data_IF_393801197909
#
_entry.id   IF_393801197909
#
_cell.length_a   1.000
_cell.length_b   1.000
_cell.length_c   1.000
_cell.angle_alpha   90.00
_cell.angle_beta   90.00
_cell.angle_gamma   90.00
#
_symmetry.space_group_name_H-M   'P 1'
#
loop_
_entity.id
_entity.type
_entity.pdbx_description
1 polymer ?
#
# COMPACT_ATOMS: atom_id res chain seq x y z
N UNK A 1 -32.14 -7.53 -52.56
CA UNK A 1 -32.05 -8.03 -50.94
C UNK A 1 -31.20 -7.98 -50.46
N UNK A 2 -30.45 -9.25 -50.74
CA UNK A 2 -29.13 -10.29 -50.51
C UNK A 2 -28.35 -8.95 -50.36
N UNK A 3 -28.15 -7.99 -51.42
CA UNK A 3 -26.71 -7.02 -51.19
C UNK A 3 -26.74 -6.11 -50.52
N UNK A 4 -28.19 -6.13 -49.99
CA UNK A 4 -28.52 -5.08 -48.94
C UNK A 4 -27.64 -5.37 -47.74
N UNK A 5 -28.66 -6.65 -47.50
CA UNK A 5 -27.87 -7.36 -46.02
C UNK A 5 -26.56 -7.58 -46.07
N UNK A 6 -26.02 -7.74 -47.03
CA UNK A 6 -24.59 -7.55 -47.07
C UNK A 6 -24.04 -7.13 -46.97
N UNK A 7 -24.58 -5.55 -47.42
CA UNK A 7 -23.56 -4.11 -46.79
C UNK A 7 -23.89 -3.70 -45.51
N UNK A 8 -24.80 -4.45 -44.87
CA UNK A 8 -25.44 -3.82 -43.58
C UNK A 8 -24.67 -4.34 -42.57
N UNK A 9 -24.19 -6.16 -42.93
CA UNK A 9 -23.57 -6.75 -42.42
C UNK A 9 -21.90 -5.75 -42.18
N UNK A 10 -21.61 -6.17 -43.64
CA UNK A 10 -20.10 -5.60 -43.86
C UNK A 10 -19.88 -3.90 -42.77
N UNK A 11 -20.91 -2.78 -42.68
CA UNK A 11 -20.59 -2.24 -41.81
C UNK A 11 -21.07 -2.44 -40.66
N UNK A 12 -21.83 -3.21 -40.22
CA UNK A 12 -21.82 -4.05 -38.49
C UNK A 12 -20.61 -4.23 -38.10
N UNK A 13 -19.80 -5.14 -38.62
CA UNK A 13 -18.51 -5.89 -38.69
C UNK A 13 -16.85 -4.39 -38.37
N UNK A 14 -17.34 -3.72 -39.02
CA UNK A 14 -16.39 -2.49 -39.31
C UNK A 14 -16.75 -1.78 -38.23
N UNK A 15 -17.92 -1.18 -37.90
CA UNK A 15 -18.05 -0.26 -36.73
C UNK A 15 -17.43 -1.06 -35.35
N UNK A 16 -17.49 -2.83 -35.13
CA UNK A 16 -17.19 -3.46 -34.17
C UNK A 16 -15.89 -3.74 -34.38
N UNK A 17 -15.09 -3.37 -35.17
CA UNK A 17 -13.94 -3.50 -35.37
C UNK A 17 -13.38 -1.97 -35.05
N UNK A 18 -13.99 -0.71 -35.73
CA UNK A 18 -13.34 0.23 -35.02
C UNK A 18 -13.54 0.93 -33.23
N UNK A 19 -15.09 -0.06 -33.18
CA UNK A 19 -15.12 0.28 -31.26
C UNK A 19 -13.57 -0.55 -30.78
N UNK A 20 -13.50 -2.04 -31.08
CA UNK A 20 -12.92 -2.64 -30.68
C UNK A 20 -11.37 -1.56 -30.54
N UNK A 21 -10.89 -1.04 -31.67
CA UNK A 21 -9.43 -0.41 -31.50
C UNK A 21 -9.59 0.79 -30.72
N UNK A 22 -10.83 1.29 -30.22
CA UNK A 22 -10.94 2.68 -29.23
C UNK A 22 -11.23 2.34 -27.75
N UNK A 23 -11.48 1.16 -27.65
CA UNK A 23 -11.54 0.37 -26.11
C UNK A 23 -10.06 -0.25 -25.46
N UNK A 24 -9.63 1.14 -24.83
CA UNK A 24 -8.77 0.81 -24.30
C UNK A 24 -9.19 0.23 -22.93
N UNK A 25 -9.35 -1.64 -23.29
CA UNK A 25 -9.40 -2.46 -22.00
C UNK A 25 -8.43 -2.21 -21.82
N UNK A 26 -8.41 -2.15 -20.39
CA UNK A 26 -7.05 -2.41 -19.35
C UNK A 26 -6.93 -3.71 -19.08
N UNK A 27 -6.59 -4.35 -20.15
CA UNK A 27 -6.05 -5.93 -20.14
C UNK A 27 -4.93 -6.14 -19.09
N UNK A 28 -5.17 -6.19 -17.94
CA UNK A 28 -4.06 -6.77 -17.38
C UNK A 28 -3.27 -7.71 -18.35
N UNK A 29 -2.33 -7.71 -18.79
CA UNK A 29 -1.91 -7.94 -19.92
C UNK A 29 -1.00 -9.43 -19.23
N UNK A 30 -2.20 -10.59 -19.72
CA UNK A 30 -1.48 -11.95 -19.27
C UNK A 30 -0.97 -12.48 -20.47
N UNK A 31 0.32 -11.76 -20.60
CA UNK A 31 1.23 -12.34 -21.36
C UNK A 31 1.90 -13.84 -21.00
N UNK A 32 1.80 -15.16 -21.41
CA UNK A 32 2.39 -16.14 -21.11
C UNK A 32 4.05 -15.63 -20.88
N UNK A 33 4.55 -15.27 -19.52
CA UNK A 33 5.78 -15.15 -18.96
C UNK A 33 6.44 -16.17 -18.66
N UNK A 34 7.35 -16.54 -19.73
CA UNK A 34 8.29 -17.53 -18.94
C UNK A 34 8.89 -16.90 -18.25
N UNK A 35 9.33 -15.79 -18.27
CA UNK A 35 9.83 -15.34 -16.57
C UNK A 35 9.07 -14.61 -15.64
N UNK A 36 9.01 -15.45 -14.31
CA UNK A 36 8.38 -14.39 -13.28
C UNK A 36 9.35 -13.54 -13.34
N UNK A 37 7.90 -12.04 -13.35
CA UNK A 37 8.66 -10.55 -12.56
C UNK A 37 7.78 -10.74 -11.60
N UNK A 38 8.80 -10.16 -10.61
CA UNK A 38 8.53 -9.79 -9.20
C UNK A 38 8.36 -8.38 -9.66
N UNK A 39 7.56 -7.46 -8.63
CA UNK A 39 7.43 -6.07 -8.42
C UNK A 39 7.42 -5.58 -6.80
N UNK A 40 8.16 -4.60 -6.84
CA UNK A 40 7.37 -3.47 -5.52
C UNK A 40 6.26 -2.65 -6.12
N UNK A 41 5.33 -2.76 -4.57
CA UNK A 41 4.31 -2.13 -4.86
C UNK A 41 4.05 -1.40 -3.54
N UNK A 42 3.97 -0.31 -3.28
CA UNK A 42 3.79 0.60 -2.00
C UNK A 42 2.66 1.07 -1.81
N UNK A 43 2.15 1.20 -0.51
CA UNK A 43 0.54 1.86 -0.21
C UNK A 43 0.69 2.83 0.81
N UNK A 44 0.78 4.17 0.30
CA UNK A 44 1.60 4.86 1.29
C UNK A 44 0.27 6.22 2.22
N UNK A 45 0.36 6.61 3.11
CA UNK A 45 -0.50 7.63 3.42
C UNK A 45 -0.73 7.63 4.96
N UNK A 46 -1.47 8.81 5.22
CA UNK A 46 -1.76 9.29 6.83
C UNK A 46 -2.77 7.73 7.75
N UNK A 47 -2.57 7.57 9.05
CA UNK A 47 -3.13 7.01 9.57
C UNK A 47 -4.87 6.94 9.31
N UNK A 48 -5.68 6.13 9.43
CA UNK A 48 -6.73 5.76 9.11
C UNK A 48 -7.10 6.43 7.65
N UNK A 49 -5.89 6.20 6.84
CA UNK A 49 -6.61 6.08 5.57
C UNK A 49 -6.67 4.32 4.94
N UNK A 50 -6.81 3.43 5.60
CA UNK A 50 -6.70 2.28 4.91
C UNK A 50 -6.06 1.52 4.12
N UNK A 51 -4.71 1.86 4.69
CA UNK A 51 -3.39 0.74 4.30
C UNK A 51 -3.30 -0.37 4.63
N UNK A 52 -3.63 -0.57 5.96
CA UNK A 52 -3.88 -2.21 6.10
C UNK A 52 -5.07 -2.69 5.69
N UNK A 53 -6.10 -2.03 5.20
CA UNK A 53 -7.06 -2.73 4.59
C UNK A 53 -7.04 -3.24 3.27
N UNK A 54 -6.31 -2.57 2.38
CA UNK A 54 -5.34 -2.38 0.98
C UNK A 54 -4.57 -3.22 0.69
N UNK A 55 -3.90 -3.63 1.97
CA UNK A 55 -2.53 -5.09 1.45
C UNK A 55 -3.62 -5.88 1.90
N UNK A 56 -3.87 -6.20 2.78
CA UNK A 56 -4.78 -7.46 3.31
C UNK A 56 -5.57 -7.63 1.93
N UNK A 57 -6.48 -6.74 1.39
CA UNK A 57 -7.18 -7.04 0.15
C UNK A 57 -6.41 -7.66 -1.21
N UNK A 58 -5.48 -7.06 -1.73
CA UNK A 58 -4.22 -7.64 -2.39
C UNK A 58 -3.73 -9.27 -1.90
N UNK A 59 -3.30 -9.32 -0.74
CA UNK A 59 -3.06 -10.52 -0.25
C UNK A 59 -3.88 -11.52 -0.49
N UNK A 60 -5.09 -11.25 -0.34
CA UNK A 60 -6.18 -12.24 -0.07
C UNK A 60 -6.07 -12.79 -1.69
N UNK A 61 -5.75 -11.60 -2.37
CA UNK A 61 -6.65 -11.78 -4.19
C UNK A 61 -5.31 -12.80 -4.72
N UNK A 62 -4.12 -12.68 -3.85
CA UNK A 62 -2.54 -13.10 -4.09
C UNK A 62 -3.26 -14.67 -3.91
N UNK A 63 -3.79 -14.94 -2.43
CA UNK A 63 -3.98 -16.21 -2.33
C UNK A 63 -5.25 -17.27 -2.74
N UNK A 64 -6.33 -16.30 -3.52
CA UNK A 64 -7.14 -16.73 -4.11
C UNK A 64 -6.70 -16.73 -5.48
N UNK A 65 -5.82 -16.65 -5.83
CA UNK A 65 -5.02 -16.95 -7.07
C UNK A 65 -3.81 -18.46 -6.64
N UNK A 66 -3.56 -19.00 -5.55
CA UNK A 66 -3.13 -20.24 -5.22
C UNK A 66 -1.76 -19.84 -5.06
N UNK A 67 -1.22 -18.37 -5.00
CA UNK A 67 0.19 -17.90 -4.73
C UNK A 67 0.80 -18.12 -3.05
N UNK A 68 1.46 -18.49 -2.93
CA UNK A 68 2.22 -18.54 -1.54
C UNK A 68 2.45 -17.15 -0.79
N UNK A 69 1.90 -16.58 -0.03
CA UNK A 69 1.89 -15.59 0.63
C UNK A 69 2.25 -15.64 2.39
N UNK A 70 3.31 -14.95 2.06
CA UNK A 70 3.71 -14.33 3.66
C UNK A 70 3.85 -12.88 3.55
N UNK A 71 3.80 -12.41 5.17
CA UNK A 71 3.63 -11.29 5.56
C UNK A 71 4.38 -10.83 7.20
N UNK A 72 5.34 -10.07 7.36
CA UNK A 72 5.85 -9.52 8.07
C UNK A 72 5.55 -7.96 8.60
N UNK A 73 5.59 -7.79 9.57
CA UNK A 73 5.83 -6.74 10.61
C UNK A 73 6.92 -6.47 11.30
N UNK A 74 7.26 -5.31 11.34
CA UNK A 74 8.42 -4.87 12.66
C UNK A 74 7.91 -5.53 14.27
N UNK A 75 8.81 -6.10 14.89
CA UNK A 75 8.45 -6.42 16.10
C UNK A 75 8.01 -5.85 17.05
N UNK A 76 8.34 -3.97 17.25
CA UNK A 76 8.25 -3.20 17.55
C UNK A 76 6.76 -2.88 17.49
N UNK A 77 5.95 -3.21 16.56
CA UNK A 77 4.65 -3.36 16.39
C UNK A 77 4.10 -4.17 17.55
N UNK A 78 3.04 -3.55 18.51
CA UNK A 78 2.72 -4.81 19.87
C UNK A 78 1.25 -4.05 19.98
N UNK A 79 0.58 -3.17 19.33
CA UNK A 79 -1.12 -2.63 19.22
C UNK A 79 -1.73 -3.86 18.95
N UNK A 80 -1.64 -4.76 18.33
CA UNK A 80 -2.28 -5.76 18.23
C UNK A 80 -1.86 -7.16 18.38
N UNK A 81 -2.53 -7.93 18.01
CA UNK A 81 -2.38 -9.40 18.75
C UNK A 81 -0.61 -9.61 18.11
N UNK A 82 0.65 -10.45 18.55
CA UNK A 82 1.66 -10.45 18.34
C UNK A 82 1.92 -11.14 16.77
N UNK A 83 1.16 -11.86 16.28
CA UNK A 83 0.91 -13.01 15.39
C UNK A 83 0.01 -12.34 13.97
N UNK A 84 -0.59 -11.01 14.15
CA UNK A 84 -1.68 -10.35 13.17
C UNK A 84 -1.44 -9.20 12.92
N UNK A 85 -1.84 -9.26 11.26
CA UNK A 85 -2.08 -7.60 10.71
C UNK A 85 -3.12 -8.06 11.41
N UNK A 86 -4.19 -6.80 11.98
CA UNK A 86 -5.22 -5.90 11.80
C UNK A 86 -6.20 -4.90 11.27
N UNK A 87 -6.88 -5.04 10.82
CA UNK A 87 -7.41 -3.79 9.83
C UNK A 87 -8.23 -3.35 11.35
N UNK A 88 -8.70 -1.70 11.04
CA UNK A 88 -9.48 -0.98 11.77
C UNK A 88 -10.94 -1.70 11.74
N UNK A 89 -11.19 -2.52 10.93
CA UNK A 89 -11.98 -3.36 10.57
C UNK A 89 -12.60 -4.47 10.96
N UNK A 90 -11.29 -4.83 12.16
CA UNK A 90 -10.96 -6.35 12.53
C UNK A 90 -10.87 -7.82 11.43
N UNK A 91 -10.53 -7.19 10.23
CA UNK A 91 -10.08 -8.57 9.32
C UNK A 91 -8.33 -8.62 9.87
N UNK A 92 -8.57 -9.71 9.90
CA UNK A 92 -6.81 -9.99 10.34
C UNK A 92 -6.34 -10.95 9.18
N UNK A 93 -5.00 -10.93 9.49
CA UNK A 93 -3.99 -11.97 8.67
C UNK A 93 -2.69 -12.58 9.35
N UNK A 94 -2.66 -13.58 9.66
CA UNK A 94 -1.28 -14.00 10.22
C UNK A 94 -0.25 -13.42 9.83
N UNK A 95 1.07 -13.02 10.50
CA UNK A 95 2.02 -12.39 10.43
C UNK A 95 3.38 -12.92 10.99
N UNK A 96 4.17 -12.75 10.58
CA UNK A 96 5.25 -13.09 11.17
C UNK A 96 6.17 -11.89 11.61
N UNK A 97 6.57 -11.29 13.03
CA UNK A 97 6.81 -10.19 13.58
C UNK A 97 8.19 -10.50 13.71
N UNK A 98 9.69 -9.50 12.87
CA UNK A 98 10.79 -9.61 12.86
C UNK A 98 11.53 -8.57 13.37
N UNK A 99 12.51 -8.48 13.79
CA UNK A 99 13.68 -7.25 14.40
C UNK A 99 14.68 -6.55 13.14
N UNK A 100 14.52 -7.11 11.87
CA UNK A 100 15.15 -6.55 11.34
C UNK A 100 14.46 -7.07 9.60
N UNK A 101 14.81 -5.93 8.94
CA UNK A 101 14.49 -6.36 7.22
C UNK A 101 15.60 -7.53 6.73
N UNK A 102 16.91 -7.75 6.78
CA UNK A 102 17.11 -8.91 6.15
C UNK A 102 16.64 -10.51 7.27
N UNK A 103 16.51 -10.11 7.86
CA UNK A 103 15.21 -11.57 8.46
C UNK A 103 14.17 -11.81 7.60
N UNK A 104 13.86 -10.97 6.20
CA UNK A 104 12.69 -11.26 5.78
C UNK A 104 13.35 -12.29 4.57
N UNK A 105 14.77 -12.21 4.47
CA UNK A 105 14.94 -13.28 3.35
C UNK A 105 15.64 -14.99 3.82
N UNK A 106 15.60 -14.81 5.00
CA UNK A 106 15.45 -16.48 5.35
C UNK A 106 13.76 -16.97 5.35
N UNK A 107 13.03 -16.31 5.23
CA UNK A 107 11.75 -16.94 5.44
C UNK A 107 11.08 -17.11 3.68
N UNK A 108 12.10 -16.66 2.78
CA UNK A 108 11.26 -16.69 1.46
C UNK A 108 11.86 -17.31 -0.04
N UNK A 109 12.21 -18.72 0.48
CA UNK A 109 12.50 -19.51 -0.63
C UNK A 109 11.81 -20.26 -1.60
N UNK A 110 10.69 -19.80 -1.28
CA UNK A 110 9.28 -20.89 -1.74
C UNK A 110 8.11 -19.75 -1.89
N UNK A 111 8.29 -18.44 -1.72
CA UNK A 111 7.09 -17.68 -1.75
C UNK A 111 6.72 -16.58 -2.99
N UNK A 112 6.02 -16.76 -3.27
CA UNK A 112 5.37 -15.78 -4.61
C UNK A 112 5.19 -14.33 -3.99
N UNK A 113 4.54 -14.17 -3.00
CA UNK A 113 4.20 -12.36 -2.75
C UNK A 113 4.43 -12.38 -1.02
N UNK A 114 4.84 -11.36 -1.17
CA UNK A 114 5.39 -10.73 0.36
C UNK A 114 5.15 -9.65 0.54
N UNK A 115 3.46 -9.57 1.75
CA UNK A 115 3.43 -8.90 2.43
C UNK A 115 4.28 -8.05 3.42
N UNK A 116 4.18 -6.87 3.33
CA UNK A 116 4.89 -6.15 4.93
C UNK A 116 3.98 -4.56 5.15
N UNK A 117 3.75 -4.92 6.60
CA UNK A 117 3.00 -3.63 7.39
C UNK A 117 4.33 -2.93 7.84
N UNK A 118 2.90 -1.51 8.65
CA UNK A 118 4.01 -0.82 9.60
C UNK A 118 5.73 -0.45 9.03
N UNK A 119 5.37 -0.40 7.87
CA UNK A 119 6.98 -0.29 7.40
C UNK A 119 7.98 0.72 7.50
N UNK A 120 7.66 1.90 7.60
CA UNK A 120 8.19 3.14 8.15
C UNK A 120 9.07 2.56 9.93
N UNK A 121 8.46 1.26 10.45
CA UNK A 121 9.47 1.08 11.91
C UNK A 121 10.40 -0.06 11.34
N UNK A 122 10.45 -0.40 10.35
CA UNK A 122 11.94 -0.90 9.91
C UNK A 122 12.95 -0.54 9.70
N UNK A 123 14.48 -1.03 9.82
CA UNK A 123 15.55 -0.09 9.29
C UNK A 123 15.69 0.28 7.85
N UNK A 124 16.73 0.86 7.75
CA UNK A 124 16.82 1.53 6.43
C UNK A 124 17.34 0.57 5.71
N UNK A 125 17.93 -0.74 5.90
CA UNK A 125 18.22 -1.94 4.78
C UNK A 125 16.73 -2.32 4.18
N UNK A 126 15.75 -1.74 4.31
CA UNK A 126 14.72 -2.58 3.82
C UNK A 126 14.28 -2.55 2.67
N UNK A 127 14.79 -1.48 1.68
CA UNK A 127 15.00 -1.24 -0.04
C UNK A 127 15.36 -2.19 -0.34
N UNK A 128 16.74 -2.51 -0.10
CA UNK A 128 17.51 -3.44 -0.51
C UNK A 128 16.95 -4.80 -0.61
N UNK A 129 16.37 -5.38 0.21
CA UNK A 129 15.54 -6.48 0.82
C UNK A 129 14.35 -6.25 -0.45
N UNK A 130 13.29 -5.45 -0.44
CA UNK A 130 12.66 -5.36 -1.39
C UNK A 130 13.19 -5.60 -3.10
N UNK A 131 14.15 -4.99 -3.35
CA UNK A 131 14.71 -4.97 -4.10
C UNK A 131 15.32 -6.30 -4.74
N UNK A 132 15.85 -7.09 -4.08
CA UNK A 132 16.32 -8.04 -4.22
C UNK A 132 15.63 -9.53 -4.53
N UNK A 133 13.99 -9.24 -3.37
CA UNK A 133 13.10 -10.30 -3.63
C UNK A 133 12.10 -10.03 -4.85
N UNK A 134 11.94 -8.90 -5.32
CA UNK A 134 11.61 -8.56 -6.87
C UNK A 134 12.27 -9.03 -7.91
N UNK A 135 13.82 -8.82 -7.86
CA UNK A 135 14.68 -9.57 -8.97
C UNK A 135 14.78 -10.93 -8.74
N UNK A 136 14.55 -11.64 -8.02
CA UNK A 136 13.76 -13.27 -7.20
C UNK A 136 12.45 -13.66 -7.91
N UNK A 137 11.65 -12.54 -8.73
CA UNK A 137 10.37 -13.01 -8.91
C UNK A 137 9.49 -12.75 -7.72
N UNK A 138 9.58 -12.55 -6.86
CA UNK A 138 8.95 -12.46 -5.90
C UNK A 138 8.12 -10.72 -5.74
N UNK A 139 6.80 -10.75 -5.70
CA UNK A 139 6.00 -9.58 -5.54
C UNK A 139 5.87 -9.01 -4.25
N UNK A 140 6.67 -8.05 -4.24
CA UNK A 140 6.31 -7.24 -2.68
C UNK A 140 5.69 -6.33 -2.63
N UNK A 141 4.54 -6.53 -1.60
CA UNK A 141 3.38 -5.11 -1.50
C UNK A 141 3.71 -4.73 0.43
N UNK A 142 4.09 -3.66 0.00
CA UNK A 142 4.60 -2.75 1.06
C UNK A 142 3.32 -1.43 1.95
N UNK A 143 2.85 -1.43 3.01
CA UNK A 143 2.04 -0.71 3.75
C UNK A 143 3.08 0.26 4.45
N UNK A 144 2.40 1.20 5.09
CA UNK A 144 2.97 1.95 5.64
C UNK A 144 2.83 4.03 5.48
N UNK A 145 3.57 4.56 7.21
CA UNK A 145 3.64 6.02 6.76
C UNK A 145 4.00 6.76 6.06
N UNK A 146 3.92 7.62 5.19
CA UNK A 146 4.94 8.39 4.37
C UNK A 146 5.31 9.13 5.15
N UNK A 147 4.53 9.57 6.16
CA UNK A 147 5.29 11.28 7.02
C UNK A 147 4.94 10.58 8.60
N UNK A 148 5.98 11.23 9.43
CA UNK A 148 5.51 11.24 11.14
C UNK A 148 4.71 12.64 11.25
N UNK A 149 4.38 12.54 12.66
CA UNK A 149 3.43 13.23 13.34
C UNK A 149 3.81 15.05 12.73
N UNK A 150 4.76 15.01 12.10
CA UNK A 150 5.96 16.71 12.00
C UNK A 150 5.43 17.00 10.99
N UNK A 151 5.13 15.66 10.00
CA UNK A 151 4.71 15.69 8.43
C UNK A 151 6.54 15.37 8.00
N UNK A 152 7.32 14.96 8.23
CA UNK A 152 8.52 14.78 7.66
C UNK A 152 8.12 13.52 7.62
N UNK A 153 8.77 12.76 5.83
CA UNK A 153 9.34 11.97 5.66
C UNK A 153 9.98 10.65 6.94
N UNK A 154 8.65 9.77 6.54
CA UNK A 154 9.03 8.38 8.21
C UNK A 154 9.93 7.45 7.65
N UNK A 155 10.95 7.03 7.89
CA UNK A 155 11.44 5.97 8.15
C UNK A 155 12.30 5.48 6.30
N UNK A 156 12.13 4.17 5.94
CA UNK A 156 12.30 3.84 4.55
C UNK A 156 11.27 4.12 3.33
N UNK A 157 10.56 4.41 4.09
CA UNK A 157 9.07 4.93 3.34
C UNK A 157 9.23 5.59 1.65
N UNK A 158 10.05 6.31 1.79
CA UNK A 158 10.67 7.64 0.79
C UNK A 158 11.09 6.58 -0.23
N UNK A 159 12.46 5.81 0.17
CA UNK A 159 13.65 5.21 -0.47
C UNK A 159 12.52 3.81 -1.24
N UNK A 160 11.35 3.92 -0.58
CA UNK A 160 10.47 2.69 -1.25
C UNK A 160 9.65 2.87 -2.48
N UNK A 161 9.02 4.22 -1.94
CA UNK A 161 8.18 4.95 -3.16
C UNK A 161 9.40 4.86 -4.44
N UNK A 162 10.48 5.47 -4.04
CA UNK A 162 11.23 5.83 -5.13
C UNK A 162 11.70 4.13 -6.31
N UNK A 163 11.94 3.56 -5.61
CA UNK A 163 12.11 2.38 -6.13
C UNK A 163 11.13 1.22 -6.69
N UNK A 164 9.45 1.66 -6.22
CA UNK A 164 8.41 0.70 -6.58
C UNK A 164 8.23 0.85 -7.84
N UNK A 165 7.88 -0.28 -8.41
CA UNK A 165 6.94 0.26 -9.70
C UNK A 165 5.36 0.70 -9.68
N UNK A 166 4.84 0.51 -8.52
CA UNK A 166 3.63 1.31 -8.18
C UNK A 166 3.63 1.62 -6.69
N UNK A 167 3.01 2.77 -6.58
CA UNK A 167 2.75 3.90 -5.27
C UNK A 167 1.33 4.04 -5.48
N UNK A 168 0.36 3.61 -4.65
CA UNK A 168 -0.45 3.92 -4.18
C UNK A 168 -0.70 4.93 -2.67
N UNK A 169 -0.81 6.04 -2.85
CA UNK A 169 -1.43 7.24 -1.85
C UNK A 169 -2.66 7.07 -1.40
N UNK A 170 -3.11 6.31 -0.27
CA UNK A 170 -4.37 6.65 0.47
C UNK A 170 -4.48 7.76 1.19
N UNK A 171 -6.06 8.16 1.80
CA UNK A 171 -5.69 9.15 2.19
C UNK A 171 -7.03 8.95 3.43
N UNK A 172 -6.85 9.57 4.52
CA UNK A 172 -8.11 9.29 5.41
C UNK A 172 -9.00 10.59 5.09
N UNK A 173 -9.84 11.16 5.98
CA UNK A 173 -10.97 12.16 5.65
C UNK A 173 -10.41 13.35 7.12
N UNK A 174 -10.22 14.29 7.01
CA UNK A 174 -9.49 15.55 7.61
C UNK A 174 -10.86 15.68 8.76
N UNK A 175 -10.58 15.06 10.08
CA UNK A 175 -11.71 15.00 11.16
C UNK A 175 -12.32 16.53 11.19
N UNK A 176 -11.55 17.99 10.97
CA UNK A 176 -11.69 19.18 10.72
C UNK A 176 -12.80 19.73 10.16
N UNK A 177 -12.42 19.46 9.12
CA UNK A 177 -13.33 19.90 7.86
C UNK A 177 -13.73 18.90 6.72
N UNK A 178 -13.62 17.44 6.95
CA UNK A 178 -14.12 16.80 5.64
C UNK A 178 -13.12 16.24 4.23
N UNK A 179 -12.14 17.25 3.98
CA UNK A 179 -11.04 16.89 3.29
C UNK A 179 -10.46 15.95 3.25
N UNK A 180 -9.38 15.26 2.19
CA UNK A 180 -8.47 14.67 2.16
C UNK A 180 -7.44 14.96 2.89
N UNK A 181 -7.51 14.18 4.17
CA UNK A 181 -6.22 14.17 5.07
C UNK A 181 -4.45 14.28 4.34
N UNK A 182 -3.48 14.28 4.52
CA UNK A 182 -2.39 14.51 4.27
C UNK A 182 -1.16 13.73 5.43
N UNK A 183 -1.80 14.13 6.84
CA UNK A 183 -0.63 14.04 7.80
C UNK A 183 -1.67 13.70 8.84
N UNK A 184 -0.85 12.76 9.94
CA UNK A 184 -1.36 12.44 11.32
C UNK A 184 -0.88 13.44 12.37
N UNK A 185 -1.85 14.44 12.60
CA UNK A 185 -1.70 15.02 13.33
C UNK A 185 -1.46 14.50 15.14
N UNK A 186 -0.46 14.72 15.97
CA UNK A 186 -0.73 14.37 17.15
C UNK A 186 -0.65 15.04 18.36
N UNK A 187 -2.16 14.86 19.13
CA UNK A 187 -2.87 15.61 20.10
C UNK A 187 -2.28 15.38 21.42
N UNK A 188 -1.49 14.67 21.75
CA UNK A 188 -1.03 14.47 22.90
C UNK A 188 0.26 15.34 22.95
N UNK A 189 1.07 15.85 23.86
CA UNK A 189 2.41 16.70 24.06
C UNK A 189 3.39 15.54 24.69
N UNK A 190 4.08 15.08 23.39
CA UNK A 190 4.60 13.74 23.53
C UNK A 190 6.14 14.05 22.22
N UNK A 191 7.48 14.55 22.98
CA UNK A 191 8.21 14.81 21.39
C UNK A 191 9.16 13.23 21.30
N UNK A 192 8.83 12.13 21.63
CA UNK A 192 9.38 11.19 20.92
C UNK A 192 8.74 10.40 19.98
N UNK A 193 9.30 10.57 18.37
CA UNK A 193 9.05 9.89 16.96
C UNK A 193 8.13 8.89 17.13
N UNK A 194 8.45 7.78 18.16
CA UNK A 194 7.33 6.96 17.44
C UNK A 194 6.46 6.80 19.12
N UNK A 195 5.09 7.17 18.98
CA UNK A 195 4.09 6.94 19.80
C UNK A 195 3.70 5.69 19.35
N UNK A 196 3.20 4.23 20.04
CA UNK A 196 2.53 3.57 19.39
C UNK A 196 0.83 3.83 19.97
N UNK A 197 0.23 4.47 19.14
CA UNK A 197 -1.32 5.24 19.86
C UNK A 197 -2.06 4.57 18.57
N UNK A 198 -3.69 4.97 19.31
CA UNK A 198 -4.57 5.25 18.22
C UNK A 198 -5.35 6.43 17.84
N UNK A 199 -6.56 5.92 18.16
CA UNK A 199 -7.59 7.24 17.87
C UNK A 199 -7.87 8.40 18.79
N UNK A 200 -7.31 8.33 19.89
CA UNK A 200 -7.04 9.24 20.97
C UNK A 200 -5.56 10.07 21.05
N UNK A 201 -4.76 9.23 20.17
CA UNK A 201 -3.28 10.40 20.18
C UNK A 201 -3.23 10.83 18.76
N UNK A 202 -4.13 10.40 17.87
CA UNK A 202 -3.61 10.99 16.60
C UNK A 202 -5.13 11.03 15.51
N UNK A 203 -5.05 12.46 15.06
CA UNK A 203 -6.17 12.56 14.25
C UNK A 203 -5.92 12.94 12.91
N UNK A 204 -6.41 12.78 11.70
CA UNK A 204 -6.02 13.08 10.14
C UNK A 204 -6.71 14.53 9.88
N UNK A 205 -5.77 15.01 9.35
CA UNK A 205 -5.43 16.26 9.17
C UNK A 205 -5.45 16.86 7.63
N UNK A 206 -6.36 17.57 7.03
CA UNK A 206 -5.53 18.31 5.63
C UNK A 206 -4.53 19.25 5.83
N UNK A 207 -3.62 19.30 5.09
CA UNK A 207 -2.79 20.23 4.76
C UNK A 207 -3.09 22.10 5.39
N UNK A 208 -4.33 22.40 5.57
CA UNK A 208 -4.65 23.84 5.84
C UNK A 208 -5.16 23.56 7.37
N UNK A 209 -5.81 22.40 7.97
CA UNK A 209 -6.48 22.46 9.42
C UNK A 209 -4.94 21.87 9.78
N UNK A 210 -4.14 21.11 9.45
CA UNK A 210 -2.71 20.90 10.01
C UNK A 210 -1.67 22.36 10.45
N UNK A 211 -2.10 22.87 9.44
CA UNK A 211 -1.21 24.49 9.44
C UNK A 211 -2.08 25.21 10.52
N UNK A 212 -3.29 25.68 10.47
CA UNK A 212 -3.84 25.99 11.84
C UNK A 212 -3.18 24.89 13.34
N UNK A 213 -3.45 24.03 13.57
CA UNK A 213 -3.20 23.10 14.69
C UNK A 213 -1.80 23.74 14.89
N UNK A 214 -1.07 23.57 14.17
CA UNK A 214 0.34 23.81 14.28
C UNK A 214 0.50 25.35 15.14
N UNK A 215 -0.09 26.39 14.56
CA UNK A 215 -0.35 27.78 15.03
C UNK A 215 -0.61 27.90 16.41
N UNK A 216 -1.97 27.27 17.25
CA UNK A 216 -2.55 27.13 18.32
C UNK A 216 -1.55 26.13 19.58
N UNK A 217 -0.85 25.74 18.92
CA UNK A 217 0.20 24.96 19.47
C UNK A 217 1.10 25.51 19.94
N UNK A 218 1.79 26.02 19.03
CA UNK A 218 2.61 26.91 19.48
C UNK A 218 2.44 28.22 20.66
N UNK A 219 1.13 28.57 20.64
CA UNK A 219 0.32 29.62 21.51
C UNK A 219 -0.16 29.40 22.71
N UNK A 220 -0.12 27.99 22.86
CA UNK A 220 0.42 27.19 24.42
C UNK A 220 1.43 27.07 25.14
#
# INVERSE_FOLDING_TARGET
LLRYLKKIFYNSVAELRVMKENMVVYSEDHREETCRRGRIEVICGSMFSGKTEELIRRLRRATFAHQRVEIFKPSIDTRYSEEEVVSHDNNSIKSTPIDSSASILLFTSEIDVVGIDEAQFFDDGLPEVCNELANRGVRVIIAGLDMDFKGVPFGPIPALCAIADEVTKVHAICVKCGNLAYVSHRTVLNDKRVLLGEKEEYEPLCRCCYQKALKEDVSK
#
